data_IF_937284640963
#
_entry.id   IF_937284640963
#
_cell.length_a   1.000
_cell.length_b   1.000
_cell.length_c   1.000
_cell.angle_alpha   90.00
_cell.angle_beta   90.00
_cell.angle_gamma   90.00
#
_symmetry.space_group_name_H-M   'P 1'
#
loop_
_entity.id
_entity.type
_entity.pdbx_description
1 polymer ?
#
# COMPACT_ATOMS: atom_id res chain seq x y z
N UNK A 1 -26.79 41.04 -28.11
CA UNK A 1 -26.81 40.83 -27.26
C UNK A 1 -26.22 39.54 -27.39
N UNK A 2 -24.61 39.39 -27.04
CA UNK A 2 -24.27 38.00 -27.21
C UNK A 2 -24.34 37.39 -25.83
N UNK A 3 -24.94 36.15 -25.66
CA UNK A 3 -25.48 35.75 -24.40
C UNK A 3 -23.80 34.88 -23.99
N UNK A 4 -22.72 35.56 -23.57
CA UNK A 4 -21.58 35.23 -22.60
C UNK A 4 -22.02 34.28 -21.40
N UNK A 5 -23.14 32.91 -21.96
CA UNK A 5 -22.85 31.97 -20.71
C UNK A 5 -21.37 31.53 -20.50
N UNK A 6 -21.18 31.82 -20.06
CA UNK A 6 -19.43 31.16 -19.59
C UNK A 6 -19.53 29.70 -19.03
N UNK A 7 -19.91 28.57 -19.98
CA UNK A 7 -20.28 27.55 -19.50
C UNK A 7 -19.33 26.61 -18.24
N UNK A 8 -19.82 25.95 -17.86
CA UNK A 8 -19.30 26.23 -16.24
C UNK A 8 -17.93 24.71 -16.64
N UNK A 9 -16.93 24.95 -16.10
CA UNK A 9 -15.91 24.12 -16.40
C UNK A 9 -16.44 22.52 -16.12
N UNK A 10 -16.36 21.56 -16.74
CA UNK A 10 -16.99 20.30 -16.48
C UNK A 10 -16.62 19.55 -15.75
N UNK A 11 -17.20 19.17 -14.83
CA UNK A 11 -17.39 18.57 -13.33
C UNK A 11 -16.39 17.00 -13.60
N UNK A 12 -15.12 17.55 -12.84
CA UNK A 12 -13.90 16.80 -13.08
C UNK A 12 -14.15 15.45 -11.68
N UNK A 13 -13.63 14.01 -12.07
CA UNK A 13 -14.39 12.68 -11.64
C UNK A 13 -13.58 12.61 -9.96
N UNK A 14 -14.21 12.59 -9.54
CA UNK A 14 -13.91 12.73 -8.07
C UNK A 14 -13.52 11.12 -7.44
N UNK A 15 -13.18 10.24 -8.49
CA UNK A 15 -13.05 8.94 -8.07
C UNK A 15 -11.32 8.68 -9.12
N UNK A 16 -10.55 8.06 -7.67
CA UNK A 16 -9.17 8.14 -8.29
C UNK A 16 -8.87 6.87 -8.10
N UNK A 17 -9.10 5.61 -9.30
CA UNK A 17 -8.37 4.68 -9.55
C UNK A 17 -7.34 3.97 -9.98
N UNK A 18 -5.86 4.90 -9.45
CA UNK A 18 -4.52 4.80 -10.44
C UNK A 18 -4.19 4.23 -8.83
N UNK A 19 -2.98 3.86 -8.99
CA UNK A 19 -2.92 3.03 -7.93
C UNK A 19 -1.66 3.85 -7.06
N UNK A 20 -1.86 3.62 -5.31
CA UNK A 20 -0.95 4.84 -4.62
C UNK A 20 -1.61 6.24 -4.36
N UNK A 21 -2.68 6.37 -5.13
CA UNK A 21 -3.09 7.88 -4.34
C UNK A 21 -4.39 7.78 -4.12
N UNK A 22 -4.23 8.68 -3.32
CA UNK A 22 -5.11 8.50 -1.86
C UNK A 22 -6.58 8.92 -2.54
N UNK A 23 -7.49 8.43 -1.96
CA UNK A 23 -8.86 8.92 -2.80
C UNK A 23 -9.50 10.07 -1.72
N UNK A 24 -10.83 10.58 -2.61
CA UNK A 24 -11.66 11.95 -2.39
C UNK A 24 -11.64 11.35 -0.75
N UNK A 25 -12.51 10.70 -0.68
CA UNK A 25 -13.30 9.88 0.43
C UNK A 25 -12.76 8.52 0.62
N UNK A 26 -12.14 8.32 2.05
CA UNK A 26 -11.30 7.39 2.67
C UNK A 26 -12.46 6.47 3.49
N UNK A 27 -12.73 5.04 2.64
CA UNK A 27 -14.01 4.49 3.91
C UNK A 27 -13.48 3.56 4.55
N UNK A 28 -14.18 3.57 5.63
CA UNK A 28 -13.84 2.54 6.90
C UNK A 28 -12.36 2.42 7.33
N UNK A 29 -11.70 3.39 7.46
CA UNK A 29 -10.41 3.46 8.22
C UNK A 29 -10.12 4.93 9.15
N UNK A 30 -11.05 5.28 9.30
CA UNK A 30 -11.29 6.45 10.51
C UNK A 30 -10.48 6.54 12.02
N UNK A 31 -11.25 5.15 12.64
CA UNK A 31 -10.56 4.29 13.81
C UNK A 31 -9.09 4.20 13.38
N UNK A 32 -8.70 3.76 12.65
CA UNK A 32 -7.45 3.29 12.78
C UNK A 32 -6.48 4.98 12.52
N UNK A 33 -6.98 6.09 11.93
CA UNK A 33 -6.14 7.06 11.85
C UNK A 33 -6.03 7.32 13.46
N UNK A 34 -6.84 7.88 14.13
CA UNK A 34 -7.36 8.93 14.90
C UNK A 34 -6.79 7.61 15.86
N UNK A 35 -6.72 6.24 15.90
CA UNK A 35 -5.77 5.73 17.48
C UNK A 35 -4.06 6.05 16.74
N UNK A 36 -3.60 5.91 15.73
CA UNK A 36 -2.07 6.33 15.30
C UNK A 36 -1.72 7.71 15.44
N UNK A 37 -2.97 9.22 14.97
CA UNK A 37 -2.72 10.47 15.53
C UNK A 37 -2.47 10.49 17.55
N UNK A 38 -3.63 9.62 18.19
CA UNK A 38 -3.50 9.60 19.35
C UNK A 38 -1.97 8.90 19.30
N UNK A 39 -1.58 7.34 19.50
CA UNK A 39 -0.24 7.40 19.28
C UNK A 39 1.08 8.25 19.01
N UNK A 40 0.79 9.41 18.25
CA UNK A 40 2.20 9.83 18.10
C UNK A 40 2.04 10.90 19.16
N UNK A 41 0.90 11.17 19.68
CA UNK A 41 1.22 12.04 20.62
C UNK A 41 0.86 11.67 21.90
N UNK A 42 1.15 10.55 22.11
CA UNK A 42 1.27 10.20 23.65
C UNK A 42 2.40 10.14 24.39
N UNK A 43 3.30 10.09 23.36
CA UNK A 43 5.02 9.99 23.84
C UNK A 43 5.48 8.51 23.51
N UNK A 44 6.78 8.08 23.41
CA UNK A 44 7.41 6.87 23.35
C UNK A 44 6.56 5.63 24.46
N UNK A 45 6.35 4.68 23.83
CA UNK A 45 5.86 3.57 24.90
C UNK A 45 3.95 3.27 24.18
N UNK A 46 3.80 4.16 23.16
CA UNK A 46 2.44 3.44 22.69
C UNK A 46 2.64 2.50 21.62
N UNK A 47 1.62 1.61 21.42
CA UNK A 47 1.38 0.62 20.75
C UNK A 47 1.60 1.19 19.21
N UNK A 48 0.94 1.87 19.12
CA UNK A 48 0.47 2.50 18.04
C UNK A 48 1.58 3.41 16.68
N UNK A 49 2.63 3.39 17.51
CA UNK A 49 4.38 4.23 16.85
C UNK A 49 5.02 2.64 15.98
N UNK A 50 4.36 1.44 16.39
CA UNK A 50 5.08 0.15 15.50
C UNK A 50 3.51 -0.33 14.90
N UNK A 51 3.31 -0.53 13.77
CA UNK A 51 2.40 -1.13 13.09
C UNK A 51 2.94 -1.78 11.44
N UNK A 52 1.97 -2.94 11.53
CA UNK A 52 2.35 -3.66 10.75
C UNK A 52 1.43 -3.95 9.86
N UNK A 53 1.17 -3.80 8.45
CA UNK A 53 -0.76 -3.58 7.73
C UNK A 53 -0.39 -4.56 7.09
N UNK A 54 -1.41 -6.00 7.30
CA UNK A 54 -1.40 -6.91 6.25
C UNK A 54 -2.88 -6.55 5.53
N UNK A 55 -2.46 -7.12 4.20
CA UNK A 55 -3.85 -7.35 3.18
C UNK A 55 -3.16 -7.83 1.80
N UNK A 56 -4.53 -7.97 1.14
CA UNK A 56 -4.23 -8.12 -0.13
C UNK A 56 -3.86 -7.34 -1.34
N UNK A 57 -3.30 -7.82 -2.53
CA UNK A 57 -2.99 -6.39 -3.19
C UNK A 57 -4.35 -5.56 -3.26
N UNK A 58 -4.51 -4.52 -3.93
CA UNK A 58 -5.49 -3.57 -3.95
C UNK A 58 -5.87 -2.92 -3.07
N UNK A 59 -5.57 -3.21 -1.57
CA UNK A 59 -6.57 -3.15 -0.11
C UNK A 59 -6.75 -1.97 0.31
N UNK A 60 -5.88 -1.01 -0.26
CA UNK A 60 -5.80 -0.18 0.00
C UNK A 60 -4.41 0.36 1.11
N UNK A 61 -3.36 -0.41 1.15
CA UNK A 61 -1.87 -0.22 1.98
C UNK A 61 -1.37 0.75 1.62
N UNK A 62 -0.60 1.08 0.62
CA UNK A 62 0.04 2.32 0.32
C UNK A 62 -1.15 3.40 0.47
N UNK A 63 -2.32 3.49 0.15
CA UNK A 63 -3.10 5.03 0.61
C UNK A 63 -2.92 4.94 1.59
N UNK A 64 -3.33 3.90 3.00
CA UNK A 64 -3.21 3.83 4.66
C UNK A 64 -1.78 4.42 5.00
N UNK A 65 -1.39 3.98 4.22
CA UNK A 65 0.47 4.62 4.45
C UNK A 65 0.73 6.32 3.92
N UNK A 66 -0.04 6.27 3.06
CA UNK A 66 -0.11 7.67 3.05
C UNK A 66 -0.84 8.71 3.92
N UNK A 67 -1.78 8.35 4.40
CA UNK A 67 -2.76 8.54 5.25
C UNK A 67 -2.08 9.04 6.75
N UNK A 68 -1.60 7.74 6.94
CA UNK A 68 -0.55 7.97 7.88
C UNK A 68 0.48 8.78 8.08
N UNK A 69 1.16 9.23 6.95
CA UNK A 69 2.29 10.01 6.53
C UNK A 69 1.48 11.61 6.97
N UNK A 70 0.39 11.94 6.25
CA UNK A 70 -0.19 12.93 6.62
C UNK A 70 -0.25 13.23 7.66
N UNK A 71 -1.06 12.11 8.29
CA UNK A 71 -1.28 12.46 9.91
C UNK A 71 -0.13 12.74 10.90
N UNK A 72 0.62 12.30 10.28
CA UNK A 72 2.36 12.58 10.99
C UNK A 72 2.58 13.88 10.59
N UNK A 73 2.84 14.18 9.30
CA UNK A 73 2.87 15.31 8.98
C UNK A 73 2.55 16.99 9.88
N UNK A 74 0.67 16.58 10.17
CA UNK A 74 -0.05 17.63 10.59
C UNK A 74 -0.11 17.44 11.55
N UNK A 75 1.30 16.71 13.01
CA UNK A 75 1.88 16.99 14.00
C UNK A 75 3.17 17.44 13.97
N UNK A 76 3.43 17.52 12.73
CA UNK A 76 5.10 18.11 12.32
C UNK A 76 5.56 16.80 12.37
N UNK A 77 5.66 15.78 12.56
CA UNK A 77 6.38 14.83 12.26
C UNK A 77 7.29 14.99 11.11
N UNK A 78 8.29 14.12 10.64
CA UNK A 78 9.43 14.17 9.28
C UNK A 78 8.82 12.82 8.65
N UNK A 79 8.26 12.37 7.90
CA UNK A 79 8.63 10.98 7.16
C UNK A 79 9.05 11.01 6.26
N UNK A 80 10.00 9.69 6.79
CA UNK A 80 10.73 8.88 5.84
C UNK A 80 10.60 7.65 5.07
N UNK A 81 10.16 7.70 3.89
CA UNK A 81 10.30 6.11 2.98
C UNK A 81 11.38 5.62 2.82
N UNK A 82 11.38 4.38 3.18
CA UNK A 82 11.94 3.05 2.93
C UNK A 82 11.09 2.35 1.89
N UNK A 83 12.22 2.18 1.08
CA UNK A 83 12.23 1.52 -0.10
C UNK A 83 12.93 -0.14 -0.37
N UNK A 84 11.82 -0.95 -0.53
CA UNK A 84 12.30 -2.91 -0.20
C UNK A 84 13.01 -3.15 -1.06
N UNK A 85 14.33 -2.17 -1.32
CA UNK A 85 15.20 -2.90 -1.98
C UNK A 85 16.61 -3.40 -1.62
N UNK A 86 17.66 -3.90 -2.22
CA UNK A 86 18.85 -4.44 -1.78
C UNK A 86 19.87 -2.83 -0.80
N UNK A 87 19.32 -2.45 -0.96
CA UNK A 87 19.76 -0.54 -0.70
C UNK A 87 19.20 0.18 0.02
N UNK A 88 18.08 -0.86 0.61
CA UNK A 88 17.01 -0.14 1.53
C UNK A 88 18.08 0.87 3.08
N UNK A 89 18.85 0.47 3.60
CA UNK A 89 19.54 0.95 4.88
C UNK A 89 20.37 2.04 4.32
N UNK A 90 20.64 1.84 3.10
CA UNK A 90 22.12 2.80 2.57
C UNK A 90 21.09 3.96 1.67
N UNK A 91 20.38 3.90 1.32
CA UNK A 91 19.71 4.87 0.97
C UNK A 91 19.26 5.63 2.04
N UNK A 92 18.57 5.10 3.03
CA UNK A 92 18.25 5.52 4.31
C UNK A 92 18.99 6.95 4.60
N UNK A 93 20.34 5.98 5.40
CA UNK A 93 21.48 6.77 6.11
C UNK A 93 22.21 7.52 4.64
N UNK A 94 22.46 7.56 3.49
CA UNK A 94 23.00 8.35 3.28
C UNK A 94 22.33 9.19 2.12
N UNK A 95 21.08 9.20 1.83
CA UNK A 95 20.19 9.76 0.89
C UNK A 95 19.14 10.47 1.63
N UNK A 96 18.10 9.82 2.35
CA UNK A 96 17.21 9.89 2.93
C UNK A 96 17.08 10.78 3.85
N UNK A 97 17.46 10.37 4.80
CA UNK A 97 17.87 11.50 6.26
C UNK A 97 18.86 12.24 6.13
N UNK A 98 19.72 12.45 5.38
CA UNK A 98 20.63 13.43 5.07
C UNK A 98 19.97 14.83 4.17
N UNK A 99 18.66 14.28 3.61
CA UNK A 99 17.66 14.99 2.71
C UNK A 99 16.73 15.97 3.85
N UNK A 100 16.23 14.60 4.79
CA UNK A 100 15.11 15.24 5.80
C UNK A 100 15.96 16.28 6.37
N UNK A 101 17.43 16.13 7.10
CA UNK A 101 18.38 16.58 8.20
C UNK A 101 18.12 18.48 7.27
N UNK A 102 18.65 18.84 6.17
CA UNK A 102 18.41 19.76 5.55
C UNK A 102 17.22 20.40 5.22
N UNK A 103 16.22 19.83 5.42
CA UNK A 103 14.98 20.72 4.94
C UNK A 103 14.87 21.23 6.67
N UNK A 104 14.54 20.53 7.18
CA UNK A 104 14.55 21.02 8.78
C UNK A 104 15.39 22.18 9.25
N UNK A 105 16.78 22.13 8.58
CA UNK A 105 17.51 23.13 9.40
C UNK A 105 17.26 24.80 8.36
N UNK A 106 16.39 24.47 7.70
CA UNK A 106 15.84 25.74 6.42
C UNK A 106 17.18 25.62 5.74
N UNK A 107 18.12 24.74 5.32
CA UNK A 107 19.44 24.97 4.03
C UNK A 107 18.64 25.68 2.48
N UNK A 108 18.80 26.25 1.83
CA UNK A 108 18.10 26.58 0.46
C UNK A 108 18.86 25.40 -0.28
N UNK A 109 18.60 24.68 -1.01
CA UNK A 109 19.15 23.33 -2.09
C UNK A 109 20.50 23.93 -2.90
N UNK A 110 21.80 23.83 -1.82
CA UNK A 110 23.08 24.11 -2.81
C UNK A 110 22.88 23.94 -4.08
N UNK A 111 22.61 24.99 -5.36
CA UNK A 111 23.19 24.93 -6.40
C UNK A 111 24.74 24.74 -6.66
N UNK A 112 24.73 23.32 -7.05
CA UNK A 112 26.24 23.04 -7.26
C UNK A 112 26.63 24.08 -8.80
N UNK A 113 27.44 24.86 -8.02
CA UNK A 113 28.38 25.63 -9.14
C UNK A 113 29.50 25.16 -9.86
N UNK A 114 29.15 24.01 -10.57
CA UNK A 114 30.15 23.87 -11.52
C UNK A 114 30.31 24.83 -12.62
N UNK A 115 31.51 25.39 -12.45
CA UNK A 115 32.70 25.96 -13.45
C UNK A 115 32.82 28.01 -13.07
N UNK A 116 33.45 27.74 -13.10
CA UNK A 116 33.97 29.19 -13.42
C UNK A 116 34.89 30.54 -12.46
N UNK A 117 36.04 30.12 -12.11
CA UNK A 117 36.92 31.10 -11.72
C UNK A 117 37.21 32.05 -10.73
N UNK A 118 38.02 31.82 -9.61
CA UNK A 118 38.47 33.30 -8.91
C UNK A 118 39.73 33.44 -9.32
N UNK A 119 40.14 34.92 -10.02
CA UNK A 119 41.61 35.39 -10.02
C UNK A 119 41.30 35.82 -8.67
N UNK A 120 42.77 35.77 -8.22
CA UNK A 120 43.54 36.30 -7.24
C UNK A 120 43.01 36.53 -5.72
N UNK A 121 44.92 36.44 -5.21
CA UNK A 121 44.96 36.70 -3.50
C UNK A 121 44.78 35.26 -2.83
N UNK A 122 45.71 34.85 -2.17
CA UNK A 122 46.04 33.62 -1.54
C UNK A 122 45.87 33.42 0.22
N UNK A 123 45.46 32.33 0.20
CA UNK A 123 45.61 31.65 1.90
C UNK A 123 45.99 29.89 1.42
N UNK A 124 47.45 30.26 2.45
CA UNK A 124 48.14 29.37 3.40
C UNK A 124 47.20 27.64 3.00
N UNK A 125 48.66 27.04 2.24
CA UNK A 125 48.17 25.72 2.14
C UNK A 125 48.47 24.66 3.65
N UNK A 126 46.98 24.70 3.99
CA UNK A 126 46.49 23.53 4.82
C UNK A 126 47.22 22.09 4.26
N UNK A 127 48.41 21.30 4.72
CA UNK A 127 48.48 19.82 4.08
C UNK A 127 47.86 19.18 4.75
N UNK A 128 47.00 18.25 4.42
CA UNK A 128 45.76 16.98 4.32
C UNK A 128 46.73 16.47 5.20
N UNK A 129 46.56 16.11 6.47
CA UNK A 129 46.59 14.94 7.19
C UNK A 129 46.28 13.55 6.74
N UNK A 130 46.70 12.84 6.38
CA UNK A 130 46.35 11.25 5.40
C UNK A 130 46.49 10.48 6.84
N UNK A 131 44.90 10.40 7.39
CA UNK A 131 44.55 9.44 8.66
C UNK A 131 43.27 9.83 9.15
N UNK A 132 42.39 10.72 8.55
CA UNK A 132 40.78 10.72 9.01
C UNK A 132 39.45 10.20 8.01
N UNK A 133 39.95 8.69 7.95
CA UNK A 133 38.60 8.19 7.49
C UNK A 133 37.63 8.65 8.84
N UNK A 134 36.83 9.45 8.80
CA UNK A 134 35.97 9.53 9.33
C UNK A 134 34.60 8.25 9.22
N UNK A 135 34.57 7.78 10.53
CA UNK A 135 33.76 6.13 9.96
C UNK A 135 32.33 6.61 9.22
N UNK A 136 31.67 6.17 8.59
CA UNK A 136 31.00 6.37 7.73
C UNK A 136 30.06 6.45 8.67
N UNK A 137 28.84 7.01 8.43
CA UNK A 137 27.58 6.88 9.22
C UNK A 137 26.46 5.95 9.27
N UNK A 138 26.48 5.31 10.45
CA UNK A 138 25.48 4.40 10.36
C UNK A 138 23.97 4.46 10.28
N UNK A 139 23.39 3.74 10.06
CA UNK A 139 21.49 4.59 9.97
C UNK A 139 21.32 4.59 11.40
N UNK A 140 21.39 4.06 12.50
CA UNK A 140 21.44 4.50 13.89
C UNK A 140 21.83 5.81 14.11
N UNK A 141 23.28 6.07 13.49
CA UNK A 141 24.06 7.10 13.83
C UNK A 141 23.00 8.13 13.19
N UNK A 142 22.75 7.90 11.98
CA UNK A 142 22.04 9.14 11.22
C UNK A 142 20.49 9.75 11.87
N UNK A 143 20.15 8.45 12.25
CA UNK A 143 18.34 8.45 12.47
C UNK A 143 18.79 8.82 13.84
N UNK A 144 19.64 8.93 14.79
CA UNK A 144 19.76 10.02 15.91
C UNK A 144 19.96 11.07 16.10
N UNK A 145 21.03 11.58 15.11
CA UNK A 145 21.25 12.90 14.37
C UNK A 145 19.87 14.08 14.10
N UNK A 146 19.18 13.01 13.28
CA UNK A 146 17.79 13.44 12.91
C UNK A 146 16.84 13.99 13.95
N UNK A 147 16.79 12.82 14.94
CA UNK A 147 15.69 12.79 16.14
C UNK A 147 16.30 13.47 17.07
N UNK A 148 17.59 13.68 17.08
CA UNK A 148 18.07 14.92 18.09
C UNK A 148 17.93 16.40 17.63
N UNK A 149 17.95 16.48 16.26
CA UNK A 149 17.27 17.73 16.33
C UNK A 149 15.69 18.06 16.49
N UNK A 150 15.29 16.44 16.10
CA UNK A 150 13.44 16.98 16.15
C UNK A 150 13.02 17.27 16.96
N UNK A 151 13.51 16.29 18.80
CA UNK A 151 13.48 16.61 19.68
C UNK A 151 13.22 18.08 20.58
N UNK A 152 13.86 19.61 20.22
CA UNK A 152 13.82 20.83 21.16
C UNK A 152 11.99 21.06 20.33
N UNK A 153 11.60 20.51 19.34
CA UNK A 153 10.22 21.09 18.72
C UNK A 153 9.12 19.92 19.51
N UNK A 154 9.26 19.01 19.82
CA UNK A 154 8.37 17.96 20.49
C UNK A 154 7.74 17.36 19.48
N UNK A 155 8.68 16.78 18.22
CA UNK A 155 8.30 15.77 17.20
C UNK A 155 9.18 14.94 16.74
N UNK A 156 8.91 14.08 16.49
CA UNK A 156 9.73 12.73 15.95
C UNK A 156 9.71 12.39 14.44
N UNK A 157 10.03 11.20 14.07
CA UNK A 157 10.66 10.18 13.15
C UNK A 157 9.41 9.49 12.92
N UNK A 158 8.88 9.80 11.24
CA UNK A 158 7.67 8.32 10.90
C UNK A 158 8.77 7.42 9.47
N UNK A 159 8.59 6.46 10.02
CA UNK A 159 9.29 5.48 8.68
C UNK A 159 8.04 4.92 8.71
N UNK A 160 8.15 4.97 7.19
CA UNK A 160 7.22 4.25 6.14
C UNK A 160 8.01 3.07 5.47
N UNK A 161 6.92 2.30 5.24
CA UNK A 161 7.96 0.69 4.60
C UNK A 161 6.83 -0.04 3.54
N UNK A 162 6.46 0.45 2.29
CA UNK A 162 5.44 -0.58 1.60
C UNK A 162 6.26 -1.68 1.02
N UNK A 163 5.29 -2.41 0.43
CA UNK A 163 5.86 -3.87 -0.11
C UNK A 163 6.57 -4.47 0.74
N UNK A 164 6.59 -4.89 2.17
CA UNK A 164 7.63 -5.56 2.97
C UNK A 164 7.84 -6.58 2.46
N UNK A 165 7.45 -7.33 2.03
CA UNK A 165 7.43 -8.84 1.19
C UNK A 165 8.81 -8.73 0.56
N UNK A 166 8.91 -7.44 -0.86
CA UNK A 166 10.01 -7.54 -1.26
C UNK A 166 11.56 -7.35 -0.50
N UNK A 167 11.77 -6.65 0.30
CA UNK A 167 12.74 -6.02 1.47
C UNK A 167 13.57 -7.45 1.86
N UNK A 168 15.06 -7.32 1.87
CA UNK A 168 15.26 -8.62 1.89
C UNK A 168 15.93 -8.84 3.36
N UNK A 169 15.67 -9.79 3.86
CA UNK A 169 15.75 -9.93 5.39
C UNK A 169 16.97 -9.02 6.32
N UNK A 170 17.97 -9.69 5.52
CA UNK A 170 19.08 -8.70 6.59
C UNK A 170 18.89 -6.77 6.55
N UNK A 171 18.40 -6.50 4.97
CA UNK A 171 18.39 -4.96 5.57
C UNK A 171 17.36 -4.55 6.73
N UNK A 172 15.93 -5.45 6.49
CA UNK A 172 14.50 -5.51 7.34
C UNK A 172 15.63 -5.74 8.78
N UNK A 173 15.97 -6.55 9.43
CA UNK A 173 16.65 -6.75 10.61
C UNK A 173 17.83 -5.59 10.99
N UNK A 174 18.49 -4.80 9.83
CA UNK A 174 19.42 -3.29 10.22
C UNK A 174 18.46 -2.51 10.43
N UNK A 175 17.37 -2.14 10.07
CA UNK A 175 16.23 -1.15 10.02
C UNK A 175 15.26 -1.70 11.24
N UNK A 176 14.88 -2.58 11.53
CA UNK A 176 14.53 -3.18 12.83
C UNK A 176 15.69 -2.49 14.19
N UNK A 177 16.85 -2.93 14.11
CA UNK A 177 17.46 -2.95 15.27
C UNK A 177 17.77 -1.29 15.20
N UNK A 178 17.72 -0.83 14.04
CA UNK A 178 17.75 1.17 14.43
C UNK A 178 17.01 1.39 15.05
N UNK A 179 15.42 1.10 14.99
CA UNK A 179 14.47 1.55 15.42
C UNK A 179 14.25 1.07 17.07
N UNK A 180 14.48 0.11 17.26
CA UNK A 180 14.85 -0.25 18.45
C UNK A 180 15.54 0.46 19.61
N UNK A 181 17.06 1.14 18.69
CA UNK A 181 17.84 1.23 19.78
C UNK A 181 17.48 2.29 19.46
N UNK A 182 16.63 3.82 19.09
CA UNK A 182 16.00 5.17 19.62
C UNK A 182 15.06 4.83 19.88
N UNK A 183 14.27 3.30 20.47
CA UNK A 183 13.39 3.54 21.27
C UNK A 183 13.49 3.61 22.64
N UNK A 184 14.66 2.80 22.61
CA UNK A 184 15.34 2.57 23.81
C UNK A 184 15.66 3.82 24.48
N UNK A 185 16.15 4.60 24.22
CA UNK A 185 16.41 5.99 24.55
C UNK A 185 15.72 6.72 24.28
N UNK A 186 14.44 6.53 24.81
CA UNK A 186 13.13 7.43 24.54
C UNK A 186 13.15 8.51 23.41
N UNK A 187 13.71 8.29 22.47
CA UNK A 187 13.51 9.26 20.98
C UNK A 187 12.05 8.97 20.40
N UNK A 188 11.03 10.05 19.98
CA UNK A 188 10.16 10.19 19.51
C UNK A 188 10.31 9.35 17.92
N UNK A 189 10.66 8.08 17.73
CA UNK A 189 10.07 7.70 16.09
C UNK A 189 8.90 6.55 16.26
N UNK A 190 8.43 6.20 15.29
CA UNK A 190 7.40 5.42 14.66
C UNK A 190 7.50 4.80 13.32
N UNK A 191 7.44 3.27 13.33
CA UNK A 191 7.39 3.06 12.30
C UNK A 191 5.91 1.99 11.64
N UNK A 192 5.81 2.34 10.43
CA UNK A 192 4.77 1.56 9.62
C UNK A 192 5.22 1.01 8.86
N UNK A 193 4.94 -0.44 8.83
CA UNK A 193 4.92 -1.26 7.39
C UNK A 193 4.22 -1.82 6.94
N UNK A 194 3.69 -2.38 5.21
CA UNK A 194 2.95 -2.60 5.28
C UNK A 194 3.54 -3.92 4.32
N UNK A 195 2.43 -5.22 3.97
CA UNK A 195 2.53 -5.85 3.29
C UNK A 195 1.85 -6.99 2.93
N UNK A 196 2.02 -8.07 2.07
CA UNK A 196 0.95 -8.94 2.26
C UNK A 196 1.38 -9.96 3.36
N UNK A 197 0.29 -10.95 3.69
CA UNK A 197 0.30 -11.31 5.23
C UNK A 197 0.92 -12.31 5.18
N UNK A 198 1.65 -13.12 4.11
CA UNK A 198 2.71 -13.99 4.16
C UNK A 198 3.95 -13.56 4.47
N UNK A 199 4.34 -12.37 4.23
CA UNK A 199 5.47 -11.57 4.26
C UNK A 199 5.40 -11.11 5.25
N UNK A 200 4.75 -10.52 6.14
CA UNK A 200 4.28 -9.91 7.33
C UNK A 200 4.96 -11.32 8.39
N UNK A 201 4.17 -12.45 8.43
CA UNK A 201 4.33 -13.58 8.92
C UNK A 201 5.62 -14.24 8.77
N UNK A 202 6.75 -14.17 7.49
CA UNK A 202 7.88 -14.62 7.46
C UNK A 202 8.73 -13.48 7.84
N UNK A 203 8.19 -12.49 8.28
CA UNK A 203 9.11 -11.00 9.24
C UNK A 203 9.05 -11.59 10.56
N UNK A 204 7.80 -12.07 11.05
CA UNK A 204 7.72 -12.49 12.63
C UNK A 204 8.47 -13.48 12.89
N UNK A 205 8.37 -14.43 12.11
CA UNK A 205 9.21 -15.74 12.52
C UNK A 205 10.66 -15.60 12.33
N UNK A 206 11.44 -14.47 11.63
CA UNK A 206 13.12 -14.40 11.49
C UNK A 206 13.78 -14.13 12.63
N UNK A 207 14.93 -14.47 13.26
CA UNK A 207 15.53 -14.10 13.90
C UNK A 207 15.94 -12.89 13.67
N UNK A 208 16.42 -12.15 15.35
CA UNK A 208 16.30 -11.03 15.77
C UNK A 208 15.13 -9.35 14.75
N UNK A 209 13.61 -9.88 14.56
CA UNK A 209 13.04 -9.10 14.62
C UNK A 209 12.02 -9.26 15.94
N UNK A 210 12.45 -9.44 16.72
CA UNK A 210 11.82 -9.09 18.26
C UNK A 210 11.01 -8.31 18.80
N UNK A 211 11.52 -6.65 18.08
CA UNK A 211 11.19 -5.78 18.49
C UNK A 211 9.81 -5.70 17.79
N UNK A 212 9.85 -6.37 16.49
CA UNK A 212 8.58 -6.39 15.46
C UNK A 212 7.67 -7.12 15.98
N UNK A 213 7.75 -8.05 16.20
CA UNK A 213 7.09 -8.93 17.13
C UNK A 213 5.89 -8.44 17.78
N UNK A 214 5.90 -7.39 18.44
CA UNK A 214 5.65 -6.76 19.55
C UNK A 214 4.45 -5.54 18.95
N UNK A 215 4.51 -5.03 17.40
CA UNK A 215 4.03 -4.22 16.78
C UNK A 215 2.62 -4.48 16.60
N UNK A 216 1.61 -3.51 16.21
CA UNK A 216 0.56 -3.75 16.52
C UNK A 216 0.08 -4.15 14.94
N UNK A 217 -0.63 -5.13 14.90
CA UNK A 217 -1.10 -5.79 13.84
C UNK A 217 -2.11 -5.15 13.45
N UNK A 218 -2.16 -4.91 11.45
CA UNK A 218 -3.61 -3.98 11.29
C UNK A 218 -4.20 -4.93 10.05
N UNK A 219 -5.31 -5.37 9.86
CA UNK A 219 -5.57 -6.72 8.87
C UNK A 219 -6.43 -5.92 7.93
N UNK A 220 -5.95 -5.46 7.12
CA UNK A 220 -6.99 -5.03 6.38
C UNK A 220 -8.06 -5.82 5.31
N UNK A 221 -9.43 -5.98 5.94
CA UNK A 221 -10.92 -6.43 5.18
C UNK A 221 -10.96 -6.06 4.11
N UNK A 222 -11.91 -6.03 3.36
CA UNK A 222 -13.00 -5.42 2.49
C UNK A 222 -13.64 -4.45 3.31
N UNK A 223 -13.83 -3.64 2.75
CA UNK A 223 -14.55 -2.12 3.10
C UNK A 223 -16.42 -2.74 3.24
N UNK A 224 -16.89 -2.36 4.66
CA UNK A 224 -18.57 -3.07 4.85
C UNK A 224 -19.41 -1.98 4.18
N UNK A 225 -20.37 -2.56 3.57
CA UNK A 225 -21.60 -2.48 2.40
C UNK A 225 -21.69 -1.29 2.75
N UNK A 226 -22.25 -0.96 4.20
CA UNK A 226 -22.53 0.38 4.26
C UNK A 226 -21.25 1.29 4.36
N UNK A 227 -20.06 0.97 5.13
CA UNK A 227 -19.34 2.05 4.53
C UNK A 227 -18.72 2.47 3.27
N UNK A 228 -18.91 1.26 2.16
CA UNK A 228 -18.71 1.60 0.67
C UNK A 228 -19.79 2.42 0.12
N UNK A 229 -20.80 1.97 0.47
CA UNK A 229 -22.30 3.08 -0.36
C UNK A 229 -21.87 4.16 0.06
N UNK A 230 -21.60 4.74 1.60
CA UNK A 230 -21.56 6.24 2.58
C UNK A 230 -20.34 6.43 1.18
N UNK A 231 -19.16 6.10 0.74
CA UNK A 231 -18.56 6.24 0.15
C UNK A 231 -18.91 6.98 -1.40
N UNK A 232 -19.64 6.42 -1.92
CA UNK A 232 -19.72 6.26 -3.27
C UNK A 232 -20.58 7.48 -3.47
N UNK A 233 -21.83 7.68 -2.51
CA UNK A 233 -22.09 8.97 -2.04
C UNK A 233 -21.43 10.30 -2.14
N UNK A 234 -20.62 10.06 -0.88
CA UNK A 234 -20.06 11.20 -0.42
C UNK A 234 -19.24 11.36 -1.58
N UNK A 235 -18.45 10.70 -2.47
CA UNK A 235 -17.16 11.01 -3.39
C UNK A 235 -18.30 11.54 -4.55
N UNK A 236 -19.15 11.19 -5.04
CA UNK A 236 -20.34 11.74 -6.12
C UNK A 236 -20.73 13.20 -5.72
N UNK A 237 -21.23 13.26 -4.01
CA UNK A 237 -21.51 14.96 -4.12
C UNK A 237 -20.37 15.41 -3.91
N UNK A 238 -18.97 15.34 -3.63
CA UNK A 238 -18.12 15.85 -3.18
C UNK A 238 -17.40 16.52 -4.77
N UNK A 239 -17.69 15.83 -5.78
CA UNK A 239 -17.48 15.73 -7.15
C UNK A 239 -18.53 17.07 -7.71
N UNK A 240 -19.52 17.06 -7.09
CA UNK A 240 -20.93 18.37 -7.91
C UNK A 240 -21.68 17.02 -8.31
N UNK A 241 -22.12 15.73 -8.25
CA UNK A 241 -23.12 15.01 -8.89
C UNK A 241 -23.99 14.36 -7.97
N UNK A 242 -25.01 13.82 -8.29
CA UNK A 242 -25.78 13.08 -7.12
C UNK A 242 -25.88 11.91 -7.20
N UNK A 243 -26.03 11.20 -6.54
CA UNK A 243 -26.11 9.34 -6.86
C UNK A 243 -27.40 9.08 -6.22
N UNK A 244 -27.82 8.04 -6.79
CA UNK A 244 -29.50 7.39 -6.10
C UNK A 244 -28.77 6.43 -5.25
N UNK A 245 -29.71 6.14 -4.25
CA UNK A 245 -29.47 5.13 -3.51
C UNK A 245 -29.36 3.82 -4.20
N UNK A 246 -29.80 3.58 -4.53
CA UNK A 246 -29.66 1.96 -5.75
C UNK A 246 -28.51 2.34 -6.18
N UNK A 247 -28.59 3.25 -6.93
CA UNK A 247 -26.73 2.97 -7.56
C UNK A 247 -25.67 2.50 -6.70
N UNK A 248 -25.84 3.61 -5.70
CA UNK A 248 -24.92 3.24 -4.51
C UNK A 248 -25.10 1.62 -4.04
N UNK A 249 -26.13 1.21 -4.07
CA UNK A 249 -25.96 -0.39 -3.48
C UNK A 249 -25.76 -0.94 -4.70
N UNK A 250 -25.72 -1.18 -5.74
CA UNK A 250 -25.56 -1.73 -6.69
C UNK A 250 -23.60 -1.47 -7.03
N UNK A 251 -23.49 -0.24 -6.91
CA UNK A 251 -22.08 -0.68 -7.20
C UNK A 251 -21.13 -0.70 -6.01
N UNK A 252 -21.91 -0.83 -5.08
CA UNK A 252 -21.21 -1.53 -3.52
C UNK A 252 -21.08 -3.27 -3.87
N UNK A 253 -22.24 -3.46 -3.98
CA UNK A 253 -22.57 -5.37 -4.89
C UNK A 253 -21.41 -5.54 -5.56
N UNK A 254 -21.13 -4.47 -6.68
CA UNK A 254 -19.73 -4.66 -7.58
C UNK A 254 -18.45 -4.93 -7.79
N UNK A 255 -18.45 -3.69 -6.38
CA UNK A 255 -17.17 -3.33 -5.89
C UNK A 255 -16.87 -4.31 -5.04
N UNK A 256 -17.80 -5.33 -4.42
CA UNK A 256 -17.36 -6.10 -3.17
C UNK A 256 -16.22 -5.55 -2.39
N UNK A 257 -16.44 -4.87 -1.78
CA UNK A 257 -15.57 -3.52 -0.68
C UNK A 257 -14.10 -3.91 -0.74
N UNK A 258 -14.03 -3.81 -2.32
CA UNK A 258 -12.53 -3.74 -2.70
C UNK A 258 -12.13 -2.45 -3.05
N UNK A 259 -11.18 -1.77 -2.33
CA UNK A 259 -11.18 -0.50 -2.62
C UNK A 259 -10.71 0.40 -4.09
N UNK A 260 -9.61 -0.70 -4.85
CA UNK A 260 -9.46 -0.43 -6.33
C UNK A 260 -10.45 -0.59 -7.04
N UNK A 261 -11.48 -1.68 -6.73
CA UNK A 261 -12.55 -1.72 -7.32
C UNK A 261 -14.01 -0.56 -7.38
N UNK A 262 -14.05 -0.31 -5.69
CA UNK A 262 -14.95 0.77 -5.62
C UNK A 262 -14.50 2.54 -6.42
N UNK A 263 -12.81 2.62 -6.76
CA UNK A 263 -12.49 3.68 -7.21
C UNK A 263 -12.69 3.52 -8.64
N UNK A 264 -13.00 2.38 -8.94
CA UNK A 264 -13.42 1.93 -10.48
C UNK A 264 -14.14 1.95 -10.52
N UNK A 265 -14.95 1.51 -10.45
CA UNK A 265 -16.52 1.65 -10.74
C UNK A 265 -17.20 2.82 -10.06
N UNK A 266 -16.72 3.53 -9.72
CA UNK A 266 -17.52 5.33 -9.36
C UNK A 266 -16.51 5.93 -10.52
N UNK A 267 -15.26 5.54 -10.72
CA UNK A 267 -14.61 6.16 -11.92
C UNK A 267 -15.42 6.07 -13.37
N UNK A 268 -15.65 4.91 -13.35
CA UNK A 268 -16.63 4.23 -14.72
C UNK A 268 -18.08 5.08 -14.70
N UNK A 269 -18.22 4.87 -13.72
CA UNK A 269 -20.05 5.50 -13.41
C UNK A 269 -20.22 6.83 -13.84
N UNK A 270 -19.14 7.72 -13.18
CA UNK A 270 -19.07 8.92 -13.24
C UNK A 270 -18.77 9.63 -14.59
N UNK A 271 -18.08 8.69 -15.28
CA UNK A 271 -17.70 8.78 -16.97
C UNK A 271 -18.86 8.58 -17.91
N UNK A 272 -19.55 8.03 -17.64
CA UNK A 272 -20.50 7.09 -18.73
C UNK A 272 -21.56 8.12 -18.09
N UNK A 273 -22.18 8.67 -16.87
CA UNK A 273 -23.30 9.32 -16.54
C UNK A 273 -23.08 10.66 -17.62
N UNK A 274 -21.52 11.12 -17.39
CA UNK A 274 -20.99 12.34 -18.01
C UNK A 274 -21.02 12.12 -19.54
N UNK A 275 -20.91 11.19 -20.32
CA UNK A 275 -21.17 11.19 -21.56
C UNK A 275 -22.40 10.68 -22.02
N UNK A 276 -23.29 10.13 -21.30
CA UNK A 276 -25.38 10.26 -21.39
C UNK A 276 -25.37 11.76 -21.26
N UNK A 277 -25.07 12.63 -20.84
CA UNK A 277 -25.56 14.08 -20.42
C UNK A 277 -26.10 14.01 -19.29
N UNK A 278 -26.28 13.20 -18.42
CA UNK A 278 -27.15 12.85 -17.46
C UNK A 278 -26.46 13.41 -16.50
N UNK A 279 -27.51 14.40 -15.02
CA UNK A 279 -26.96 15.02 -13.90
C UNK A 279 -26.60 13.72 -13.09
N UNK A 280 -27.03 12.69 -12.69
CA UNK A 280 -27.18 11.65 -11.83
C UNK A 280 -26.91 10.43 -12.19
N UNK A 281 -25.75 10.10 -11.21
CA UNK A 281 -25.79 8.41 -11.39
C UNK A 281 -26.85 7.26 -10.92
N UNK A 282 -27.13 7.23 -11.80
CA UNK A 282 -28.45 5.66 -11.53
C UNK A 282 -27.94 4.51 -11.97
N UNK A 283 -29.14 3.34 -11.25
CA UNK A 283 -28.35 1.79 -10.94
C UNK A 283 -28.41 1.21 -12.78
N UNK A 284 -29.02 2.16 -13.78
CA UNK A 284 -28.40 1.92 -15.20
C UNK A 284 -27.30 2.21 -15.58
N UNK A 285 -26.56 3.28 -14.70
CA UNK A 285 -25.06 3.56 -15.28
C UNK A 285 -24.46 2.44 -14.73
N UNK A 286 -24.37 1.95 -13.54
CA UNK A 286 -23.80 1.08 -12.49
C UNK A 286 -24.26 -0.26 -13.45
N UNK A 287 -24.87 -0.69 -13.85
CA UNK A 287 -25.35 -1.66 -14.61
C UNK A 287 -24.56 -1.51 -16.19
N UNK A 288 -24.71 -0.64 -17.45
CA UNK A 288 -24.14 -0.19 -18.13
C UNK A 288 -22.43 -0.28 -18.03
N UNK A 289 -22.24 -0.48 -17.05
CA UNK A 289 -20.56 -0.22 -16.73
C UNK A 289 -20.36 -1.31 -15.74
N UNK A 290 -20.50 -2.31 -15.85
CA UNK A 290 -20.94 -3.74 -14.61
C UNK A 290 -19.43 -4.84 -15.57
N UNK A 291 -19.58 -4.79 -16.68
CA UNK A 291 -18.60 -5.51 -18.23
C UNK A 291 -17.34 -5.14 -18.15
N UNK A 292 -17.68 -3.75 -18.00
CA UNK A 292 -16.19 -2.67 -18.44
C UNK A 292 -15.02 -2.67 -16.81
N UNK A 293 -15.85 -2.79 -15.74
CA UNK A 293 -15.13 -2.90 -14.58
C UNK A 293 -14.42 -4.15 -14.21
N UNK A 294 -15.10 -5.47 -14.45
CA UNK A 294 -14.83 -6.88 -14.59
C UNK A 294 -13.78 -6.76 -15.49
N UNK A 295 -13.80 -6.24 -16.33
CA UNK A 295 -12.78 -6.58 -17.79
C UNK A 295 -11.49 -5.56 -17.28
N UNK A 296 -11.64 -4.87 -17.15
CA UNK A 296 -10.70 -3.74 -16.01
C UNK A 296 -10.15 -4.48 -14.94
N UNK A 297 -10.88 -5.00 -14.08
CA UNK A 297 -9.66 -5.60 -13.22
C UNK A 297 -9.25 -7.19 -13.82
N UNK A 298 -9.80 -7.34 -15.02
CA UNK A 298 -9.14 -8.32 -15.17
C UNK A 298 -7.62 -7.90 -16.13
N UNK A 299 -7.65 -6.66 -17.00
CA UNK A 299 -6.46 -6.76 -17.53
C UNK A 299 -5.18 -5.83 -16.75
N UNK A 300 -5.83 -5.22 -15.94
CA UNK A 300 -4.86 -4.23 -14.78
C UNK A 300 -4.49 -5.10 -13.34
N UNK A 301 -5.23 -6.36 -13.01
CA UNK A 301 -4.84 -6.82 -11.97
C UNK A 301 -4.59 -7.94 -12.13
N UNK A 302 -5.36 -8.84 -12.95
CA UNK A 302 -5.94 -10.30 -12.70
C UNK A 302 -4.19 -10.76 -13.97
N UNK A 303 -4.34 -10.43 -15.18
CA UNK A 303 -3.48 -10.58 -15.92
C UNK A 303 -1.83 -10.05 -16.04
N UNK A 304 -1.76 -9.57 -15.50
CA UNK A 304 -0.40 -8.98 -14.66
C UNK A 304 0.24 -10.08 -13.43
N UNK A 305 -0.72 -10.39 -12.60
CA UNK A 305 -0.67 -10.98 -11.47
C UNK A 305 -0.54 -12.68 -11.90
N UNK A 306 -1.07 -13.12 -12.73
CA UNK A 306 -1.08 -14.48 -13.86
C UNK A 306 0.58 -14.64 -14.39
N UNK A 307 1.09 -14.02 -15.20
CA UNK A 307 1.68 -13.63 -15.84
C UNK A 307 3.12 -14.30 -15.58
N UNK A 308 3.43 -14.91 -14.24
CA UNK A 308 4.99 -15.06 -13.76
C UNK A 308 4.45 -16.26 -13.10
N UNK A 309 3.46 -17.02 -13.04
CA UNK A 309 2.90 -17.95 -12.00
C UNK A 309 2.80 -19.31 -12.99
N UNK A 310 4.10 -20.60 -12.53
CA UNK A 310 3.83 -21.35 -13.36
C UNK A 310 2.96 -22.25 -13.48
N UNK A 311 2.96 -23.37 -14.78
CA UNK A 311 1.94 -24.16 -15.28
C UNK A 311 1.41 -25.04 -13.27
N UNK A 312 2.31 -25.49 -13.31
CA UNK A 312 1.68 -26.40 -11.94
C UNK A 312 0.76 -25.45 -10.98
N UNK A 313 1.35 -24.39 -10.93
CA UNK A 313 0.30 -23.30 -9.84
C UNK A 313 -0.53 -23.36 -10.97
N UNK A 314 -0.35 -23.00 -11.46
CA UNK A 314 -2.04 -22.38 -12.50
C UNK A 314 -3.00 -23.74 -12.72
N UNK A 315 -2.48 -24.88 -13.06
CA UNK A 315 -3.21 -25.83 -12.45
C UNK A 315 -4.51 -26.03 -11.26
N UNK A 316 -3.57 -25.43 -10.05
CA UNK A 316 -4.02 -25.41 -8.72
C UNK A 316 -5.53 -24.09 -8.73
N UNK A 317 -4.95 -23.21 -9.14
CA UNK A 317 -5.72 -22.14 -9.55
C UNK A 317 -7.06 -22.48 -10.36
N UNK A 318 -6.78 -23.09 -11.91
CA UNK A 318 -7.90 -23.66 -11.98
C UNK A 318 -8.80 -24.48 -11.50
N UNK A 319 -8.18 -25.11 -10.83
CA UNK A 319 -9.02 -26.36 -10.23
C UNK A 319 -9.86 -25.72 -9.02
N UNK A 320 -9.11 -24.67 -8.44
CA UNK A 320 -9.95 -23.68 -7.42
C UNK A 320 -10.96 -22.80 -7.98
N UNK A 321 -10.74 -22.90 -9.15
CA UNK A 321 -11.93 -21.73 -9.93
C UNK A 321 -13.30 -22.78 -9.79
N UNK A 322 -12.85 -23.82 -10.79
CA UNK A 322 -13.57 -25.09 -10.74
C UNK A 322 -14.79 -25.81 -9.94
N UNK A 323 -13.60 -25.78 -8.72
CA UNK A 323 -14.61 -26.25 -7.41
C UNK A 323 -14.79 -25.16 -6.47
N UNK A 324 -14.82 -23.94 -6.44
CA UNK A 324 -15.22 -22.75 -5.72
C UNK A 324 -16.84 -22.50 -6.78
N UNK A 325 -17.48 -22.13 -5.74
CA UNK A 325 -18.72 -21.60 -5.62
C UNK A 325 -18.18 -19.68 -5.92
N UNK A 326 -18.70 -18.97 -5.87
CA UNK A 326 -18.29 -17.31 -6.83
C UNK A 326 -17.59 -16.92 -5.24
N UNK A 327 -17.93 -17.35 -3.90
CA UNK A 327 -17.26 -16.51 -2.73
C UNK A 327 -16.94 -17.55 -2.31
N UNK A 328 -16.89 -19.38 -2.18
CA UNK A 328 -16.82 -20.23 -1.96
C UNK A 328 -14.76 -20.76 -1.32
N UNK A 329 -14.86 -21.22 -0.42
CA UNK A 329 -13.46 -21.94 0.09
C UNK A 329 -13.94 -23.23 -0.51
N UNK A 330 -12.70 -24.31 -0.61
CA UNK A 330 -12.69 -25.02 -1.29
C UNK A 330 -11.70 -26.07 -0.50
N UNK A 331 -11.51 -26.78 0.20
CA UNK A 331 -11.04 -28.39 0.63
C UNK A 331 -9.94 -28.58 -0.16
N UNK A 332 -8.04 -28.17 0.74
CA UNK A 332 -7.32 -28.64 -0.08
C UNK A 332 -7.37 -30.12 -0.63
N UNK A 333 -8.24 -31.16 0.41
CA UNK A 333 -8.38 -32.35 0.02
C UNK A 333 -8.98 -32.81 -1.50
N UNK A 334 -9.49 -32.07 -1.94
CA UNK A 334 -10.91 -32.03 -2.81
C UNK A 334 -9.94 -31.36 -3.92
N UNK A 335 -9.34 -30.17 -3.89
CA UNK A 335 -8.09 -30.08 -5.22
C UNK A 335 -7.27 -31.06 -5.90
N UNK A 336 -6.81 -31.78 -4.42
CA UNK A 336 -5.80 -33.03 -4.59
C UNK A 336 -6.53 -33.71 -5.33
N UNK A 337 -7.61 -34.29 -4.85
CA UNK A 337 -8.19 -35.45 -5.39
C UNK A 337 -9.00 -34.93 -7.22
N UNK A 338 -9.24 -33.87 -7.21
CA UNK A 338 -9.52 -33.37 -8.83
C UNK A 338 -8.39 -33.22 -9.53
N UNK A 339 -7.12 -33.23 -9.42
CA UNK A 339 -5.91 -33.09 -9.72
C UNK A 339 -4.88 -34.62 -10.10
N UNK A 340 -5.81 -35.54 -9.38
CA UNK A 340 -5.46 -36.78 -9.45
C UNK A 340 -3.59 -36.74 -8.49
N UNK A 341 -3.27 -35.95 -7.59
CA UNK A 341 -2.21 -35.79 -6.99
C UNK A 341 -2.46 -36.27 -5.22
N UNK A 342 -1.59 -36.62 -4.25
CA UNK A 342 -1.72 -36.60 -2.88
C UNK A 342 -1.61 -35.12 -2.82
N UNK A 343 -2.62 -34.86 -1.33
CA UNK A 343 -2.83 -33.69 -0.54
C UNK A 343 -1.04 -33.23 -0.24
N UNK A 344 -0.50 -33.43 0.00
CA UNK A 344 0.78 -33.45 0.67
C UNK A 344 1.86 -32.87 -1.23
N UNK A 345 1.74 -32.81 -2.16
CA UNK A 345 2.23 -32.23 -3.49
C UNK A 345 1.52 -30.89 -3.84
N UNK A 346 0.35 -30.48 -3.14
CA UNK A 346 -0.23 -29.35 -3.21
C UNK A 346 0.82 -28.12 -2.47
N UNK A 347 2.01 -28.33 -1.41
CA UNK A 347 2.20 -27.90 -0.32
C UNK A 347 3.45 -26.37 -1.27
N UNK A 348 3.83 -27.08 -2.31
CA UNK A 348 4.72 -26.22 -2.66
C UNK A 348 3.97 -25.56 -3.35
N UNK A 349 3.24 -25.76 -4.32
CA UNK A 349 2.29 -24.72 -5.76
C UNK A 349 1.31 -23.35 -4.33
N UNK A 350 0.96 -24.41 -3.36
CA UNK A 350 0.36 -23.81 -2.59
C UNK A 350 0.73 -22.23 -1.42
N UNK A 351 2.03 -22.36 -0.84
CA UNK A 351 2.95 -21.68 -0.58
C UNK A 351 3.38 -20.81 -1.29
N UNK A 352 3.55 -21.05 -2.60
CA UNK A 352 4.31 -20.09 -3.83
C UNK A 352 2.76 -19.29 -3.95
N UNK A 353 1.58 -19.76 -4.38
CA UNK A 353 0.58 -18.68 -4.39
C UNK A 353 0.15 -17.91 -3.50
N UNK A 354 0.23 -18.12 -2.01
CA UNK A 354 0.21 -17.73 -1.10
C UNK A 354 1.02 -16.44 -0.57
N UNK A 355 2.79 -16.58 -1.09
CA UNK A 355 3.62 -15.60 -1.07
C UNK A 355 2.93 -14.56 -2.25
N UNK A 356 2.50 -15.28 -3.25
CA UNK A 356 1.96 -14.40 -4.46
C UNK A 356 1.13 -13.94 -4.33
N UNK A 357 0.19 -13.71 -3.27
CA UNK A 357 -1.06 -13.19 -2.74
C UNK A 357 -2.03 -13.40 -3.85
N UNK A 358 -2.17 -14.29 -4.54
CA UNK A 358 -3.10 -15.47 -5.13
C UNK A 358 -4.46 -15.64 -4.38
N UNK A 359 -4.00 -16.72 -3.65
CA UNK A 359 -4.70 -17.26 -2.56
C UNK A 359 -4.26 -16.77 -1.18
N UNK A 360 -6.22 -17.48 -0.24
CA UNK A 360 -5.62 -17.14 1.16
C UNK A 360 -5.92 -18.55 1.93
N UNK A 361 -5.72 -18.19 2.88
CA UNK A 361 -5.99 -20.06 4.28
C UNK A 361 -7.48 -18.93 4.86
N UNK A 362 -8.79 -19.31 4.27
CA UNK A 362 -9.99 -18.47 5.37
C UNK A 362 -10.05 -19.83 6.73
N UNK A 363 -9.85 -20.94 6.64
CA UNK A 363 -9.85 -21.83 7.49
C UNK A 363 -9.00 -22.90 7.03
N UNK A 364 -8.11 -23.48 8.00
CA UNK A 364 -7.72 -24.39 8.30
C UNK A 364 -7.90 -25.65 7.32
N UNK A 365 -7.06 -25.71 6.50
CA UNK A 365 -7.32 -27.02 5.50
C UNK A 365 -8.21 -26.65 4.14
N UNK A 366 -8.26 -25.23 3.80
CA UNK A 366 -9.29 -24.74 2.60
C UNK A 366 -8.40 -23.63 2.01
N UNK A 367 -8.70 -23.18 0.70
CA UNK A 367 -8.36 -22.59 0.15
C UNK A 367 -9.80 -21.63 -0.45
N UNK A 368 -9.16 -20.34 -0.70
CA UNK A 368 -9.82 -19.32 -1.58
C UNK A 368 -8.93 -18.38 -2.06
N UNK A 369 -9.72 -17.60 -3.57
CA UNK A 369 -8.99 -16.48 -3.81
C UNK A 369 -9.12 -14.88 -3.25
N UNK A 370 -7.56 -14.86 -2.69
CA UNK A 370 -7.54 -13.34 -2.31
C UNK A 370 -8.00 -12.35 -3.15
N UNK A 371 -8.28 -12.07 -4.47
CA UNK A 371 -8.67 -10.99 -5.32
C UNK A 371 -9.99 -11.54 -5.40
N UNK A 372 -10.95 -10.39 -5.78
CA UNK A 372 -12.20 -10.50 -6.46
C UNK A 372 -12.07 -10.22 -7.96
N UNK A 373 -13.23 -11.49 -8.45
CA UNK A 373 -13.48 -11.69 -9.80
C UNK A 373 -12.37 -12.47 -10.28
N UNK A 374 -10.88 -12.99 -9.74
CA UNK A 374 -9.95 -13.87 -10.25
C UNK A 374 -10.78 -15.35 -10.52
N UNK A 375 -12.15 -15.79 -10.17
CA UNK A 375 -12.43 -16.86 -10.40
C UNK A 375 -12.74 -17.31 -12.06
N UNK A 376 -14.14 -15.77 -11.91
CA UNK A 376 -14.65 -15.47 -13.33
C UNK A 376 -13.41 -15.35 -14.34
N UNK A 377 -12.18 -14.45 -14.22
CA UNK A 377 -11.69 -14.43 -15.17
C UNK A 377 -10.70 -15.37 -15.40
N UNK A 378 -10.50 -16.72 -14.57
CA UNK A 378 -9.97 -18.03 -15.04
C UNK A 378 -10.79 -18.72 -15.77
N UNK A 379 -12.29 -18.86 -15.32
CA UNK A 379 -12.93 -19.67 -16.23
C UNK A 379 -13.82 -19.03 -17.30
N UNK A 380 -13.12 -17.84 -17.67
CA UNK A 380 -13.55 -17.33 -19.27
C UNK A 380 -12.11 -17.46 -19.90
N UNK A 381 -11.07 -17.53 -19.09
CA UNK A 381 -9.85 -17.65 -19.69
C UNK A 381 -9.35 -19.11 -20.56
N UNK A 382 -9.79 -20.45 -20.99
CA UNK A 382 -9.51 -21.53 -20.46
C UNK A 382 -8.71 -21.67 -21.35
N UNK A 383 -8.32 -20.84 -22.15
CA UNK A 383 -7.33 -21.57 -23.04
C UNK A 383 -5.88 -20.72 -22.42
N UNK A 384 -5.59 -20.15 -21.36
CA UNK A 384 -4.50 -20.38 -20.58
C UNK A 384 -4.19 -21.52 -19.52
N UNK A 385 -4.88 -22.75 -19.58
CA UNK A 385 -5.16 -23.61 -18.62
C UNK A 385 -3.71 -24.90 -19.57
N UNK A 386 -2.76 -24.62 -17.93
CA UNK A 386 -1.90 -25.87 -18.46
C UNK A 386 -2.62 -27.01 -19.02
N UNK A 387 -1.75 -27.61 -20.30
CA UNK A 387 -2.78 -28.81 -20.68
C UNK A 387 -1.98 -29.93 -19.21
N UNK A 388 -2.38 -31.12 -19.22
CA UNK A 388 -2.10 -31.98 -18.37
C UNK A 388 -0.86 -32.77 -18.63
#
# INVERSE_FOLDING_TARGET
MVDNTALAPPLRNPFRPTFGVSPTILAGRDSLLDAFRLGLAEGPGSPFRALLIAGARGMGKTVLLNEFEEAAAAQGWISLRAYPDEHLVTTLAETTIPQAMRHVKGDPPKRMFTGGGIAGVGSINSVPHPDTSSPSPTLITRLRALAKQLRPHGTGVLITLDELQAAHADQLHQLATAVQDLLRDDFDIALVAAGLPEGIERLLQQRGTTFIRRAERIHLRPVSDPEASEMFLATAHAGGREMSTGAAAAATALSVGYPYLMQLTGSLAWAHTSLSGESRITTAQIEAIRTDVIRRMGSQVHGPSLHQVPDRELGLLYTLAELSSAAGMVATGDIAAHLGVKPNALSMARKSLLDRGLVEVPKYGYLSFSLPYLREYLLDSPHHRPIA
#
